data_IF_459410637970
#
_entry.id   IF_459410637970
#
_cell.length_a   1.000
_cell.length_b   1.000
_cell.length_c   1.000
_cell.angle_alpha   90.00
_cell.angle_beta   90.00
_cell.angle_gamma   90.00
#
_symmetry.space_group_name_H-M   'P 1'
#
loop_
_entity.id
_entity.type
_entity.pdbx_description
1 polymer ?
#
# COMPACT_ATOMS: atom_id res chain seq x y z
N UNK A 1 -1.11 -11.45 16.66
CA UNK A 1 -0.47 -11.70 15.79
C UNK A 1 -0.59 -10.49 14.16
N UNK A 2 0.70 -10.04 13.35
CA UNK A 2 0.26 -8.81 12.57
C UNK A 2 0.29 -9.55 11.28
N UNK A 3 -1.29 -9.27 10.52
CA UNK A 3 -0.91 -10.10 9.15
C UNK A 3 -0.30 -9.19 8.45
N UNK A 4 0.43 -9.67 7.23
CA UNK A 4 1.35 -9.23 6.52
C UNK A 4 1.44 -9.55 4.96
N UNK A 5 0.46 -8.58 4.39
CA UNK A 5 0.07 -9.26 2.90
C UNK A 5 0.87 -8.98 2.34
N UNK A 6 0.86 -9.65 1.01
CA UNK A 6 1.58 -9.58 -0.28
C UNK A 6 1.45 -8.42 -0.96
N UNK A 7 2.22 -7.74 -1.61
CA UNK A 7 1.71 -6.79 -2.92
C UNK A 7 0.63 -7.17 -3.72
N UNK A 8 0.13 -9.02 -4.05
CA UNK A 8 -0.43 -9.38 -4.99
C UNK A 8 -1.98 -8.96 -3.87
N UNK A 9 -1.97 -9.89 -2.73
CA UNK A 9 -2.73 -9.90 -1.50
C UNK A 9 -3.53 -7.93 -1.28
N UNK A 10 -2.50 -7.06 -1.29
CA UNK A 10 -2.97 -5.65 -1.13
C UNK A 10 -3.15 -5.34 -2.22
N UNK A 11 -3.02 -5.60 -3.80
CA UNK A 11 -3.81 -5.39 -4.80
C UNK A 11 -5.28 -5.59 -4.74
N UNK A 12 -5.08 -6.46 -4.70
CA UNK A 12 -6.89 -7.71 -4.53
C UNK A 12 -7.28 -6.63 -4.03
N UNK A 13 -7.54 -6.23 -2.37
CA UNK A 13 -7.84 -5.99 -1.05
C UNK A 13 -8.12 -4.25 -1.83
N UNK A 14 -7.61 -3.64 -2.70
CA UNK A 14 -7.26 -2.31 -2.72
C UNK A 14 -8.79 -2.40 -4.06
N UNK A 15 -8.27 -3.56 -5.12
CA UNK A 15 -9.32 -3.44 -6.12
C UNK A 15 -8.48 -2.23 -7.55
N UNK A 16 -7.02 -2.56 -7.06
CA UNK A 16 -6.13 -2.07 -8.16
C UNK A 16 -5.53 -3.09 -8.99
N UNK A 17 -4.90 -2.67 -9.93
CA UNK A 17 -3.99 -3.81 -10.63
C UNK A 17 -1.95 -3.96 -9.44
N UNK A 18 -1.74 -4.96 -9.69
CA UNK A 18 -0.40 -4.95 -8.58
C UNK A 18 0.68 -4.25 -8.88
N UNK A 19 0.79 -3.93 -10.43
CA UNK A 19 1.64 -2.63 -11.26
C UNK A 19 1.83 -1.18 -10.35
N UNK A 20 0.64 -1.14 -10.34
CA UNK A 20 0.39 0.39 -10.00
C UNK A 20 0.74 0.53 -8.59
N UNK A 21 0.91 -0.25 -7.54
CA UNK A 21 1.69 -0.31 -6.64
C UNK A 21 2.93 -0.20 -6.79
N UNK A 22 3.82 -0.76 -7.59
CA UNK A 22 4.94 -0.55 -8.13
C UNK A 22 5.56 0.85 -8.16
N UNK A 23 4.57 1.09 -9.76
CA UNK A 23 4.89 3.00 -9.53
C UNK A 23 4.52 3.56 -9.04
N UNK A 24 3.42 3.40 -7.33
CA UNK A 24 3.24 4.71 -6.40
C UNK A 24 4.66 4.44 -5.78
N UNK A 25 4.97 3.49 -5.39
CA UNK A 25 6.62 3.29 -4.52
C UNK A 25 7.81 3.84 -5.68
N UNK A 26 8.10 3.87 -6.86
CA UNK A 26 9.38 4.38 -6.79
C UNK A 26 8.75 5.75 -7.39
N UNK A 27 7.56 6.26 -7.49
CA UNK A 27 7.57 8.00 -8.05
C UNK A 27 7.55 8.16 -6.15
N UNK A 28 6.98 7.86 -5.44
CA UNK A 28 7.37 8.10 -3.68
C UNK A 28 8.31 8.12 -3.92
N UNK A 29 9.42 7.38 -4.05
CA UNK A 29 11.12 7.08 -4.01
C UNK A 29 11.55 8.23 -4.78
N UNK A 30 10.74 9.42 -5.01
CA UNK A 30 11.72 10.17 -6.13
C UNK A 30 10.95 11.52 -5.96
N UNK A 31 10.00 11.51 -5.15
CA UNK A 31 9.34 12.72 -4.56
C UNK A 31 9.18 12.83 -2.89
N UNK A 32 9.60 11.82 -2.65
CA UNK A 32 9.15 11.66 -1.17
C UNK A 32 7.22 11.62 -0.34
N UNK A 33 6.67 11.50 -1.79
CA UNK A 33 5.39 11.05 -2.00
C UNK A 33 4.60 10.16 -1.15
N UNK A 34 3.34 10.28 -0.92
CA UNK A 34 2.33 8.87 -0.37
C UNK A 34 1.73 8.62 -1.03
N UNK A 35 1.46 8.06 -2.36
CA UNK A 35 0.24 7.73 -3.07
C UNK A 35 -0.55 6.72 -2.79
N UNK A 36 0.41 5.42 -1.56
CA UNK A 36 -0.27 4.42 -1.50
C UNK A 36 -0.32 3.87 -0.03
N UNK A 37 -0.97 3.11 0.47
CA UNK A 37 -0.45 2.41 1.51
C UNK A 37 1.05 2.49 2.07
N UNK A 38 0.96 2.37 3.20
CA UNK A 38 2.54 2.05 3.96
C UNK A 38 3.15 0.68 3.79
N UNK A 39 4.10 0.17 3.11
CA UNK A 39 5.08 -0.63 3.42
C UNK A 39 6.36 -1.23 4.09
N UNK A 40 6.44 -2.47 4.07
CA UNK A 40 8.04 -2.78 4.93
C UNK A 40 8.81 -3.76 3.68
N UNK A 41 9.86 -3.62 3.56
CA UNK A 41 10.88 -4.82 3.10
C UNK A 41 11.06 -5.36 4.01
N UNK A 42 11.18 -6.87 4.06
CA UNK A 42 11.44 -7.59 4.61
C UNK A 42 12.54 -8.86 3.78
N UNK A 43 13.89 -8.32 3.95
CA UNK A 43 14.80 -8.88 2.34
C UNK A 43 14.57 -8.12 1.43
N UNK A 44 14.03 -8.86 0.10
CA UNK A 44 13.36 -8.85 -1.27
C UNK A 44 12.03 -8.21 -1.08
N UNK A 45 11.38 -9.11 0.12
CA UNK A 45 9.87 -8.91 0.26
C UNK A 45 9.12 -7.62 -0.05
N UNK A 46 8.56 -7.14 -0.22
CA UNK A 46 7.37 -6.04 -0.26
C UNK A 46 6.05 -6.65 0.70
N UNK A 47 6.05 -6.15 1.96
CA UNK A 47 4.62 -6.12 3.04
C UNK A 47 3.88 -5.76 3.10
N UNK A 48 2.90 -5.52 3.28
CA UNK A 48 2.17 -4.72 3.80
C UNK A 48 1.37 -4.83 4.96
N UNK A 49 1.14 -4.34 6.36
CA UNK A 49 0.09 -4.76 7.38
C UNK A 49 -1.20 -4.65 6.95
N UNK A 50 -1.66 -5.59 7.33
CA UNK A 50 -3.13 -4.88 7.25
C UNK A 50 -3.81 -3.81 7.75
N UNK A 51 -3.72 -3.77 8.91
CA UNK A 51 -4.05 -2.45 9.79
C UNK A 51 -3.70 -1.72 8.85
N UNK A 52 -2.12 -1.40 8.47
CA UNK A 52 -2.03 0.11 7.88
C UNK A 52 -2.53 0.12 6.69
N UNK A 53 -2.67 -0.74 6.03
CA UNK A 53 -3.64 -0.42 4.32
C UNK A 53 -4.88 -0.20 5.19
N UNK A 54 -6.04 -0.59 5.57
CA UNK A 54 -6.83 -0.48 6.20
C UNK A 54 -7.10 1.07 6.82
N UNK A 55 -6.05 1.65 7.44
CA UNK A 55 -5.68 3.32 7.88
C UNK A 55 -5.91 4.02 6.81
N UNK A 56 -4.94 3.59 5.57
CA UNK A 56 -4.80 4.29 4.52
C UNK A 56 -6.52 4.34 3.58
N UNK A 57 -7.28 3.14 3.46
CA UNK A 57 -8.06 3.17 2.84
C UNK A 57 -9.76 3.99 4.08
N UNK A 58 -9.31 3.98 5.03
CA UNK A 58 -10.39 4.93 6.11
C UNK A 58 -10.10 6.73 5.74
N UNK A 59 -8.51 6.79 5.97
CA UNK A 59 -8.18 8.34 5.44
C UNK A 59 -8.28 8.27 4.22
N UNK A 60 -8.25 7.63 3.06
CA UNK A 60 -8.99 8.18 1.33
C UNK A 60 -10.31 8.35 1.10
N UNK A 61 -10.98 7.89 2.16
CA UNK A 61 -12.38 7.52 2.06
C UNK A 61 -13.14 8.76 2.86
N UNK A 62 -12.67 9.69 3.62
CA UNK A 62 -12.76 10.33 4.32
C UNK A 62 -12.32 11.99 3.35
N UNK A 63 -12.41 11.99 2.25
CA UNK A 63 -12.61 13.17 1.12
C UNK A 63 -13.92 12.88 0.99
N UNK A 64 -14.39 13.89 1.55
CA UNK A 64 -16.05 14.30 1.51
C UNK A 64 -16.24 14.67 -0.23
N UNK A 65 -17.24 14.33 -0.81
CA UNK A 65 -18.05 14.77 -2.03
C UNK A 65 -19.16 15.87 -1.69
#
# INVERSE_FOLDING_TARGET
MERLLTEKETAELLQLRQQLLREWRDLDKKDAGRRGPPFKKLGRAVRYRATEVSAWIDAAGDIDV
#
